data_IF_079956066412
#
_entry.id   IF_079956066412
#
_cell.length_a   1.000
_cell.length_b   1.000
_cell.length_c   1.000
_cell.angle_alpha   90.00
_cell.angle_beta   90.00
_cell.angle_gamma   90.00
#
_symmetry.space_group_name_H-M   'P 1'
#
loop_
_entity.id
_entity.type
_entity.pdbx_description
1 polymer ?
#
# COMPACT_ATOMS: atom_id res chain seq x y z
N UNK A 1 -15.64 -3.30 -17.28
CA UNK A 1 -14.10 -3.46 -16.67
C UNK A 1 -14.23 -1.93 -16.08
N UNK A 2 -15.45 -0.92 -16.60
CA UNK A 2 -15.69 0.91 -16.01
C UNK A 2 -16.52 0.95 -14.73
N UNK A 3 -17.32 -0.40 -14.51
CA UNK A 3 -17.70 -0.59 -13.20
C UNK A 3 -17.42 -0.92 -12.04
N UNK A 4 -16.58 -1.80 -12.13
CA UNK A 4 -15.60 -1.89 -11.01
C UNK A 4 -14.58 -0.73 -10.19
N UNK A 5 -14.09 0.52 -11.11
CA UNK A 5 -13.27 0.87 -11.10
C UNK A 5 -13.95 2.43 -10.16
N UNK A 6 -15.40 2.54 -10.60
CA UNK A 6 -15.88 3.54 -10.39
C UNK A 6 -16.43 3.22 -9.00
N UNK A 7 -16.82 2.14 -8.69
CA UNK A 7 -17.28 1.46 -7.32
C UNK A 7 -15.98 1.81 -6.19
N UNK A 8 -15.04 1.41 -6.75
CA UNK A 8 -14.08 1.47 -6.11
C UNK A 8 -13.44 3.07 -5.42
N UNK A 9 -13.57 3.84 -6.38
CA UNK A 9 -12.82 5.30 -6.53
C UNK A 9 -14.16 5.95 -5.40
N UNK A 10 -15.70 5.68 -5.65
CA UNK A 10 -16.75 6.19 -4.64
C UNK A 10 -16.13 5.66 -3.01
N UNK A 11 -16.51 4.38 -3.09
CA UNK A 11 -15.75 3.72 -1.85
C UNK A 11 -14.80 4.59 -1.22
N UNK A 12 -13.46 4.66 -1.77
CA UNK A 12 -12.43 5.39 -1.03
C UNK A 12 -12.71 6.50 -0.65
N UNK A 13 -13.79 7.46 -1.61
CA UNK A 13 -14.17 9.16 -1.14
C UNK A 13 -14.77 8.71 -0.01
N UNK A 14 -16.09 7.86 0.31
CA UNK A 14 -16.72 7.71 1.45
C UNK A 14 -16.27 6.97 2.66
N UNK A 15 -15.24 6.23 2.65
CA UNK A 15 -14.48 5.82 3.80
C UNK A 15 -13.36 7.10 4.25
N UNK A 16 -12.87 7.72 3.30
CA UNK A 16 -12.33 8.57 3.87
C UNK A 16 -13.27 10.36 4.61
N UNK A 17 -14.78 10.12 4.23
CA UNK A 17 -15.65 10.93 5.45
C UNK A 17 -15.46 10.87 6.71
N UNK A 18 -15.89 8.82 6.84
CA UNK A 18 -15.84 8.72 8.16
C UNK A 18 -14.39 9.17 8.99
N UNK A 19 -12.94 9.09 8.47
CA UNK A 19 -12.01 9.25 9.47
C UNK A 19 -11.52 10.86 9.74
N UNK A 20 -12.61 11.76 9.01
CA UNK A 20 -12.06 13.18 8.92
C UNK A 20 -12.08 13.84 10.11
N UNK A 21 -12.83 13.10 11.54
CA UNK A 21 -12.81 13.90 12.63
C UNK A 21 -11.86 13.72 13.64
N UNK A 22 -11.53 12.28 13.48
CA UNK A 22 -10.69 11.72 14.34
C UNK A 22 -8.71 11.10 13.90
N UNK A 23 -8.47 11.40 12.60
CA UNK A 23 -7.63 11.01 12.35
C UNK A 23 -6.75 12.03 11.95
N UNK A 24 -4.64 12.00 12.75
CA UNK A 24 -4.07 12.76 12.63
C UNK A 24 -3.34 12.35 11.47
N UNK A 25 -3.10 11.76 11.03
CA UNK A 25 -2.46 10.97 9.89
C UNK A 25 -2.68 9.97 9.17
N UNK A 26 -2.77 9.96 7.82
CA UNK A 26 -3.14 8.97 7.12
C UNK A 26 -2.01 8.51 5.99
N UNK A 27 -1.99 7.00 6.47
CA UNK A 27 -0.62 6.83 5.63
C UNK A 27 -1.21 5.45 4.66
N UNK A 28 -0.61 5.65 3.18
CA UNK A 28 -0.93 4.92 2.05
C UNK A 28 0.11 3.58 1.80
N UNK A 29 0.50 2.41 1.78
CA UNK A 29 1.59 2.20 2.11
C UNK A 29 1.52 1.06 0.51
N UNK A 30 1.33 2.23 -0.45
CA UNK A 30 2.23 1.78 -2.02
C UNK A 30 0.59 0.96 -2.54
N UNK A 31 1.05 1.49 -4.03
CA UNK A 31 0.61 0.88 -4.94
C UNK A 31 -0.89 1.73 -5.20
N UNK A 32 -1.05 3.47 -5.04
CA UNK A 32 -2.44 3.86 -4.57
C UNK A 32 -2.72 3.84 -6.18
N UNK A 33 -1.89 3.94 -7.20
CA UNK A 33 -2.33 3.80 -8.52
C UNK A 33 -2.34 2.01 -9.47
N UNK A 34 -2.79 1.72 -10.10
CA UNK A 34 -2.44 0.86 -10.97
C UNK A 34 -0.78 1.35 -11.72
N UNK A 35 -0.61 2.47 -12.15
CA UNK A 35 0.76 3.52 -12.75
C UNK A 35 0.36 4.33 -12.73
N UNK A 36 1.30 4.90 -12.25
CA UNK A 36 2.04 6.31 -11.85
C UNK A 36 3.53 7.26 -12.25
N UNK A 37 3.33 7.70 -13.15
CA UNK A 37 4.90 8.47 -13.93
C UNK A 37 4.07 9.90 -13.86
N UNK A 38 5.16 10.65 -12.88
CA UNK A 38 5.16 12.16 -13.50
C UNK A 38 5.94 12.42 -14.48
N UNK A 39 5.61 13.14 -15.43
CA UNK A 39 6.28 13.91 -16.42
C UNK A 39 6.30 15.01 -15.85
N UNK A 40 6.94 16.01 -16.88
CA UNK A 40 7.41 17.50 -16.37
C UNK A 40 6.07 18.48 -16.26
N UNK A 41 5.17 18.07 -17.34
CA UNK A 41 4.31 18.93 -17.25
C UNK A 41 2.29 18.32 -17.79
N UNK A 42 2.81 17.02 -17.43
CA UNK A 42 1.57 16.01 -17.36
C UNK A 42 1.97 15.00 -16.36
N UNK A 43 0.57 14.44 -15.70
CA UNK A 43 0.59 13.30 -14.79
C UNK A 43 -0.85 12.65 -15.15
N UNK A 44 -1.10 11.16 -15.02
CA UNK A 44 -2.31 10.43 -15.02
C UNK A 44 -3.88 11.29 -15.26
N UNK A 45 -4.07 11.03 -16.17
CA UNK A 45 -5.72 11.85 -15.67
C UNK A 45 -6.41 10.32 -15.33
N UNK A 46 -7.94 10.91 -14.35
CA UNK A 46 -8.67 9.79 -13.76
C UNK A 46 -8.53 9.79 -12.34
N UNK A 47 -7.54 10.53 -11.61
CA UNK A 47 -7.76 10.56 -10.06
C UNK A 47 -8.20 11.87 -9.69
N UNK A 48 -8.80 12.68 -10.25
CA UNK A 48 -9.44 13.70 -9.72
C UNK A 48 -10.01 14.42 -8.42
N UNK A 49 -11.20 13.19 -8.50
CA UNK A 49 -12.04 13.16 -6.93
C UNK A 49 -11.25 12.92 -6.14
N UNK A 50 -10.65 11.91 -6.44
CA UNK A 50 -9.51 10.86 -5.07
C UNK A 50 -8.24 12.17 -4.66
N UNK A 51 -7.76 12.56 -5.90
CA UNK A 51 -6.12 14.06 -5.32
C UNK A 51 -7.45 15.14 -4.66
N UNK A 52 -8.46 15.09 -5.14
CA UNK A 52 -9.21 16.30 -4.46
C UNK A 52 -9.61 15.91 -2.89
N UNK A 53 -10.37 14.93 -3.01
CA UNK A 53 -10.44 14.15 -1.67
C UNK A 53 -8.96 14.31 -0.68
N UNK A 54 -8.00 13.88 -0.62
CA UNK A 54 -6.73 14.18 0.18
C UNK A 54 -6.40 15.33 -0.02
N UNK A 55 -6.31 15.83 -0.74
CA UNK A 55 -5.87 17.75 -0.61
C UNK A 55 -7.48 18.08 0.52
N UNK A 56 -8.61 17.94 0.31
CA UNK A 56 -9.07 18.43 1.74
C UNK A 56 -8.90 18.12 2.58
N UNK A 57 -8.36 16.72 2.98
CA UNK A 57 -7.60 15.82 4.23
C UNK A 57 -6.63 16.86 4.74
N UNK A 58 -5.73 17.15 3.80
CA UNK A 58 -4.58 18.02 4.04
C UNK A 58 -4.68 19.40 4.68
N UNK A 59 -5.99 19.60 3.76
CA UNK A 59 -6.25 21.79 4.22
C UNK A 59 -6.55 21.82 5.68
N UNK A 60 -7.54 20.22 6.04
CA UNK A 60 -7.80 20.37 7.42
C UNK A 60 -6.75 19.76 8.37
N UNK A 61 -5.59 19.63 8.08
CA UNK A 61 -4.15 19.58 8.84
C UNK A 61 -3.58 18.14 9.31
N UNK A 62 -4.68 17.09 8.42
CA UNK A 62 -4.43 15.69 8.76
C UNK A 62 -2.71 15.76 7.51
N UNK A 63 -1.51 14.75 8.34
CA UNK A 63 -0.79 14.61 7.17
C UNK A 63 -1.13 13.21 6.79
N UNK A 64 -0.80 13.42 5.18
CA UNK A 64 -0.66 12.25 3.88
C UNK A 64 0.29 11.63 4.17
N UNK A 65 0.95 10.58 4.12
CA UNK A 65 1.97 9.55 3.97
C UNK A 65 1.80 8.60 3.00
N UNK A 66 2.62 8.42 1.92
CA UNK A 66 2.46 7.74 0.76
C UNK A 66 3.70 7.18 0.52
N UNK A 67 3.95 5.95 0.98
CA UNK A 67 4.61 4.89 0.37
C UNK A 67 4.74 4.47 -0.97
N UNK A 68 5.64 4.86 -2.24
CA UNK A 68 6.05 4.59 -3.64
C UNK A 68 5.81 2.58 -3.24
N UNK A 69 4.85 2.24 -4.42
CA UNK A 69 4.91 0.85 -4.48
C UNK A 69 5.54 0.39 -6.08
N UNK A 70 5.52 -0.62 -6.54
CA UNK A 70 5.90 -1.22 -7.47
C UNK A 70 4.73 -0.91 -8.97
N UNK A 71 3.90 -0.56 -8.75
CA UNK A 71 2.40 0.15 -9.63
C UNK A 71 3.60 1.46 -10.01
N UNK A 72 3.88 2.54 -8.90
CA UNK A 72 3.62 3.78 -8.86
C UNK A 72 4.88 4.45 -7.86
N UNK A 73 6.37 3.87 -8.68
CA UNK A 73 7.60 4.08 -7.85
C UNK A 73 7.66 5.43 -8.52
N UNK A 74 7.15 5.86 -9.53
CA UNK A 74 7.49 7.15 -10.60
C UNK A 74 6.72 8.15 -10.47
N UNK A 75 6.39 8.49 -8.45
CA UNK A 75 5.97 9.60 -7.55
C UNK A 75 6.93 10.28 -7.55
N UNK A 76 7.38 11.58 -8.07
CA UNK A 76 8.34 12.82 -7.78
C UNK A 76 8.03 14.09 -6.81
N UNK A 77 7.36 15.56 -7.58
CA UNK A 77 7.02 16.17 -6.54
C UNK A 77 5.54 16.76 -6.80
N UNK A 78 4.64 16.13 -8.04
CA UNK A 78 3.28 16.57 -8.18
C UNK A 78 2.57 16.30 -6.48
N UNK A 79 2.74 15.10 -6.34
CA UNK A 79 1.95 15.02 -4.84
C UNK A 79 2.18 16.15 -3.43
N UNK A 80 3.66 16.10 -3.46
CA UNK A 80 3.72 16.86 -2.71
C UNK A 80 3.16 18.57 -2.19
N UNK A 81 3.63 18.93 -4.03
CA UNK A 81 3.60 20.47 -4.54
C UNK A 81 1.73 20.62 -3.79
N UNK A 82 1.33 19.57 -4.67
CA UNK A 82 -0.24 19.95 -5.26
C UNK A 82 -1.15 19.66 -3.66
N UNK A 83 -0.60 18.65 -3.35
CA UNK A 83 -1.42 18.41 -1.78
C UNK A 83 -0.79 18.33 -0.96
N UNK A 84 0.68 18.42 -0.42
CA UNK A 84 1.51 18.42 0.66
C UNK A 84 1.77 17.20 0.96
N UNK A 85 0.98 15.86 0.44
CA UNK A 85 1.75 14.42 0.77
C UNK A 85 3.27 14.49 0.99
N UNK A 86 3.91 13.20 1.72
CA UNK A 86 4.98 12.98 2.08
C UNK A 86 5.43 11.48 1.55
N UNK A 87 5.91 11.99 0.46
CA UNK A 87 6.43 10.81 -0.11
C UNK A 87 7.47 9.86 0.43
N UNK A 88 7.27 8.79 0.57
CA UNK A 88 8.47 7.68 1.38
C UNK A 88 8.68 6.74 0.76
N UNK A 89 10.35 6.60 -0.18
CA UNK A 89 10.65 5.37 -1.19
C UNK A 89 11.30 4.54 -0.69
N UNK A 90 11.22 4.30 0.43
CA UNK A 90 11.84 2.77 0.96
C UNK A 90 10.93 2.99 2.03
N UNK A 91 11.56 1.84 3.18
CA UNK A 91 11.04 1.60 4.42
C UNK A 91 11.36 2.17 5.25
N UNK A 92 10.12 3.12 6.35
CA UNK A 92 10.22 3.93 7.15
C UNK A 92 10.42 2.73 8.84
N UNK A 93 11.00 3.69 9.60
CA UNK A 93 11.14 3.11 11.29
C UNK A 93 10.53 4.63 11.49
N UNK A 94 9.47 4.49 12.56
CA UNK A 94 8.74 5.93 13.40
C UNK A 94 8.33 5.86 14.15
N UNK A 95 8.70 6.55 15.48
CA UNK A 95 7.86 6.39 16.74
C UNK A 95 6.20 7.23 16.65
N UNK A 96 5.17 6.66 16.48
CA UNK A 96 4.01 6.86 16.56
C UNK A 96 3.35 6.88 17.84
N UNK A 97 2.92 7.33 18.73
CA UNK A 97 2.11 7.74 19.71
C UNK A 97 3.33 6.71 21.10
N UNK A 98 4.15 6.54 21.58
CA UNK A 98 4.69 5.80 22.26
C UNK A 98 4.96 4.65 21.49
N UNK A 99 4.81 4.00 20.57
CA UNK A 99 5.47 2.88 19.49
C UNK A 99 6.16 3.04 18.45
N UNK A 100 6.70 2.23 18.45
CA UNK A 100 8.34 1.99 17.28
C UNK A 100 7.38 1.61 16.36
N UNK A 101 7.20 1.63 14.74
CA UNK A 101 6.42 1.03 13.33
C UNK A 101 7.92 0.54 12.74
N UNK A 102 7.70 0.23 11.70
CA UNK A 102 8.44 -0.72 10.86
C UNK A 102 7.35 -0.31 9.46
N UNK A 103 7.28 0.37 8.85
CA UNK A 103 6.31 0.39 7.65
C UNK A 103 7.13 0.55 6.33
N UNK A 104 6.52 0.04 5.67
CA UNK A 104 7.11 -0.06 3.80
C UNK A 104 5.69 -0.97 3.25
N UNK A 105 5.91 -0.48 1.52
CA UNK A 105 5.36 -1.02 1.03
C UNK A 105 5.23 -2.52 0.90
N UNK A 106 6.65 -3.45 1.10
CA UNK A 106 6.87 -4.84 1.12
C UNK A 106 7.45 -5.31 0.37
N UNK A 107 7.10 -5.02 -1.00
CA UNK A 107 8.33 -5.32 -2.17
C UNK A 107 9.69 -5.01 -2.12
N UNK A 108 10.32 -3.77 -0.88
CA UNK A 108 11.64 -3.99 -0.54
C UNK A 108 12.45 -4.53 0.05
N UNK A 109 11.39 -5.67 0.74
CA UNK A 109 11.98 -6.59 1.93
C UNK A 109 12.10 -8.08 0.98
N UNK A 110 11.74 -8.09 -0.16
CA UNK A 110 11.60 -9.02 -1.04
C UNK A 110 13.28 -9.49 -1.55
N UNK A 111 14.01 -10.46 -1.16
CA UNK A 111 15.33 -10.93 -1.57
C UNK A 111 15.17 -12.14 -2.23
N UNK A 112 14.28 -12.55 -2.58
CA UNK A 112 14.09 -13.92 -2.94
C UNK A 112 14.37 -14.04 -4.72
N UNK A 113 13.76 -13.11 -5.11
CA UNK A 113 13.92 -13.15 -6.79
C UNK A 113 15.45 -11.75 -7.19
N UNK A 114 16.52 -12.35 -7.59
CA UNK A 114 17.26 -11.17 -8.48
C UNK A 114 16.56 -10.60 -9.44
N UNK A 115 16.03 -10.73 -10.46
CA UNK A 115 15.65 -10.35 -11.66
C UNK A 115 14.92 -9.35 -10.98
N UNK A 116 13.48 -9.27 -9.76
CA UNK A 116 12.58 -8.62 -9.30
C UNK A 116 13.35 -7.35 -8.71
N UNK A 117 14.81 -7.74 -8.09
CA UNK A 117 15.46 -6.62 -7.86
C UNK A 117 16.42 -5.35 -8.51
N UNK A 118 16.65 -5.91 -9.89
CA UNK A 118 16.91 -5.65 -11.14
C UNK A 118 16.22 -5.00 -11.51
N UNK A 119 14.96 -5.27 -11.87
CA UNK A 119 13.87 -4.43 -12.42
C UNK A 119 13.56 -3.47 -11.70
N UNK A 120 13.37 -3.09 -10.34
CA UNK A 120 13.37 -2.45 -9.51
C UNK A 120 14.62 -1.62 -9.52
N UNK A 121 15.86 -2.12 -9.59
CA UNK A 121 16.58 -1.02 -9.13
C UNK A 121 16.71 -0.25 -10.34
N UNK A 122 16.88 -1.11 -11.89
CA UNK A 122 16.46 0.23 -13.26
C UNK A 122 15.11 1.12 -13.02
N UNK A 123 14.47 0.47 -12.51
CA UNK A 123 12.94 1.93 -12.39
C UNK A 123 13.41 3.00 -11.46
N UNK A 124 14.00 2.63 -10.42
CA UNK A 124 14.67 3.78 -9.63
C UNK A 124 16.16 4.56 -9.97
N UNK A 125 16.49 4.29 -10.98
CA UNK A 125 17.88 4.55 -11.55
C UNK A 125 16.87 5.82 -12.09
N UNK A 126 17.69 7.11 -11.98
CA UNK A 126 17.45 8.50 -12.71
C UNK A 126 17.71 8.89 -14.05
N UNK A 127 18.26 7.86 -14.45
CA UNK A 127 18.98 7.77 -15.73
C UNK A 127 17.99 7.17 -16.65
N UNK A 128 17.66 5.92 -16.10
CA UNK A 128 16.44 5.15 -16.72
C UNK A 128 15.18 6.09 -17.08
N UNK A 129 14.89 6.59 -15.26
CA UNK A 129 13.82 7.26 -15.86
C UNK A 129 13.55 8.56 -16.75
N UNK A 130 14.99 9.27 -16.63
CA UNK A 130 14.80 10.34 -17.68
C UNK A 130 14.87 9.82 -19.06
N UNK A 131 15.46 8.58 -19.54
CA UNK A 131 15.50 8.02 -20.51
C UNK A 131 13.88 7.86 -21.27
N UNK A 132 13.28 6.96 -20.36
CA UNK A 132 11.97 7.06 -20.06
C UNK A 132 10.54 8.50 -20.42
N UNK A 133 11.15 9.37 -19.80
CA UNK A 133 10.30 10.29 -19.68
C UNK A 133 10.63 10.85 -21.06
N UNK A 134 11.76 10.28 -22.15
CA UNK A 134 11.76 10.85 -23.30
C UNK A 134 10.34 10.25 -23.99
N UNK A 135 10.17 9.31 -23.84
CA UNK A 135 8.58 8.25 -24.59
C UNK A 135 7.57 9.02 -24.25
N UNK A 136 6.91 9.62 -25.74
CA UNK A 136 5.41 10.02 -25.55
C UNK A 136 4.26 9.32 -24.52
N UNK A 137 3.67 9.77 -23.82
CA UNK A 137 2.52 9.14 -22.79
C UNK A 137 1.48 8.54 -23.51
N UNK A 138 1.32 8.24 -24.99
CA UNK A 138 0.20 7.62 -25.47
C UNK A 138 0.76 6.08 -25.46
N UNK A 139 2.43 5.94 -25.40
CA UNK A 139 3.05 4.93 -25.86
C UNK A 139 3.23 4.05 -24.02
N UNK A 140 3.58 4.86 -23.38
CA UNK A 140 4.25 4.45 -21.55
C UNK A 140 3.15 4.09 -21.02
N UNK A 141 1.69 4.47 -21.16
CA UNK A 141 0.09 4.28 -20.94
C UNK A 141 0.11 3.39 -21.09
N UNK A 142 -0.24 3.20 -22.50
CA UNK A 142 -0.76 1.72 -23.20
C UNK A 142 0.27 0.79 -22.80
N UNK A 143 1.12 0.28 -23.07
CA UNK A 143 2.21 -0.24 -22.45
C UNK A 143 1.79 -0.84 -20.84
N UNK A 144 1.87 0.38 -19.88
CA UNK A 144 1.94 0.11 -18.65
C UNK A 144 0.44 -0.21 -18.28
N UNK A 145 -0.65 0.30 -18.90
CA UNK A 145 -1.82 -0.29 -18.33
C UNK A 145 -1.96 -2.02 -19.03
N UNK A 146 -1.77 -2.27 -20.13
CA UNK A 146 -1.83 -3.78 -20.66
C UNK A 146 -0.76 -4.26 -19.66
N UNK A 147 0.62 -4.07 -19.40
CA UNK A 147 0.93 -4.94 -18.29
C UNK A 147 -0.15 -5.50 -17.00
N UNK A 148 -0.56 -3.69 -16.66
CA UNK A 148 -1.37 -3.91 -15.39
C UNK A 148 -2.16 -5.07 -15.50
N UNK A 149 -3.41 -4.91 -16.34
CA UNK A 149 -4.23 -5.61 -16.99
C UNK A 149 -3.53 -7.10 -17.02
N UNK A 150 -2.65 -7.59 -17.77
CA UNK A 150 -2.19 -8.65 -18.40
C UNK A 150 -1.57 -9.16 -16.71
N UNK A 151 -1.39 -9.15 -15.74
CA UNK A 151 -0.91 -9.32 -14.32
C UNK A 151 -1.43 -9.28 -13.83
N UNK A 152 -2.76 -8.65 -13.41
CA UNK A 152 -4.20 -9.05 -12.92
C UNK A 152 -4.77 -10.07 -12.94
N UNK A 153 -5.05 -10.70 -14.79
CA UNK A 153 -5.55 -11.45 -14.98
C UNK A 153 -4.61 -12.99 -15.01
N UNK A 154 -3.29 -12.96 -14.68
CA UNK A 154 -2.51 -13.92 -14.29
C UNK A 154 -2.71 -14.11 -12.86
N UNK A 155 -2.66 -13.14 -12.04
CA UNK A 155 -2.55 -13.32 -10.62
C UNK A 155 -4.43 -13.34 -10.18
N UNK A 156 -5.48 -13.92 -10.95
CA UNK A 156 -6.45 -14.31 -10.50
C UNK A 156 -6.70 -15.93 -10.92
N UNK A 157 -5.72 -16.12 -11.94
CA UNK A 157 -5.67 -17.94 -12.01
C UNK A 157 -4.62 -18.19 -10.95
N UNK A 158 -3.71 -16.93 -10.39
CA UNK A 158 -2.99 -17.58 -9.63
C UNK A 158 -3.80 -17.56 -7.97
N UNK A 159 -4.63 -18.11 -7.73
CA UNK A 159 -5.74 -17.51 -6.43
C UNK A 159 -4.84 -18.42 -5.02
N UNK A 160 -4.12 -19.89 -5.41
CA UNK A 160 -3.38 -19.72 -4.37
C UNK A 160 -2.10 -19.23 -3.80
N UNK A 161 -1.54 -18.35 -5.07
CA UNK A 161 -0.20 -17.23 -4.27
C UNK A 161 -1.03 -16.20 -3.77
N UNK A 162 -2.05 -16.20 -3.72
CA UNK A 162 -2.91 -14.35 -2.66
C UNK A 162 -3.30 -15.46 -1.21
N UNK A 163 -2.91 -16.63 -0.99
CA UNK A 163 -3.15 -17.11 0.21
C UNK A 163 -1.95 -16.91 1.38
N UNK A 164 -2.34 -17.10 2.52
CA UNK A 164 -1.09 -16.86 3.12
C UNK A 164 -0.29 -18.44 3.60
N UNK A 165 1.11 -18.33 3.22
CA UNK A 165 2.03 -19.64 3.01
C UNK A 165 2.35 -20.12 3.82
N UNK A 166 2.29 -19.74 5.26
CA UNK A 166 2.37 -20.20 6.72
C UNK A 166 3.47 -19.25 7.05
N UNK A 167 4.25 -18.87 8.33
CA UNK A 167 5.06 -18.45 8.92
C UNK A 167 6.65 -18.47 8.15
N UNK A 168 6.66 -19.40 8.01
CA UNK A 168 8.11 -19.72 7.08
C UNK A 168 8.46 -20.04 5.75
N UNK A 169 7.15 -19.15 5.43
CA UNK A 169 6.92 -19.35 3.49
C UNK A 169 6.48 -17.88 3.67
N UNK A 170 6.11 -17.13 4.09
CA UNK A 170 5.91 -15.68 4.08
C UNK A 170 7.05 -14.67 4.60
N UNK A 171 7.50 -14.29 3.18
CA UNK A 171 8.62 -13.40 2.90
C UNK A 171 8.89 -12.01 4.17
N UNK A 172 7.70 -11.35 4.28
CA UNK A 172 7.56 -10.56 5.11
C UNK A 172 8.00 -11.01 6.69
N UNK A 173 6.90 -11.52 7.23
CA UNK A 173 7.22 -12.53 8.52
C UNK A 173 8.44 -13.00 8.68
N UNK A 174 9.43 -13.49 7.42
CA UNK A 174 10.71 -14.12 7.89
C UNK A 174 11.32 -12.65 7.86
N UNK A 175 11.63 -12.00 6.81
CA UNK A 175 12.22 -10.33 7.37
C UNK A 175 11.84 -10.01 8.83
N UNK A 176 10.75 -10.00 9.11
CA UNK A 176 10.22 -9.08 10.28
C UNK A 176 11.31 -10.09 11.25
N UNK A 177 11.00 -11.51 11.41
CA UNK A 177 11.48 -12.11 12.93
C UNK A 177 12.94 -12.21 13.01
N UNK A 178 13.29 -11.58 11.56
CA UNK A 178 15.19 -11.33 11.12
C UNK A 178 15.62 -10.40 11.89
N UNK A 179 14.38 -9.47 11.09
CA UNK A 179 15.09 -7.84 11.65
C UNK A 179 14.75 -7.54 13.64
N UNK A 180 13.91 -8.14 13.84
CA UNK A 180 13.54 -8.05 15.26
C UNK A 180 14.58 -8.75 16.32
N UNK A 181 15.92 -9.29 15.68
CA UNK A 181 17.12 -9.99 16.60
C UNK A 181 17.80 -9.03 16.51
N UNK A 182 18.25 -7.80 15.82
CA UNK A 182 18.80 -6.76 15.67
C UNK A 182 18.08 -5.45 15.94
N UNK A 183 16.74 -5.59 15.93
CA UNK A 183 15.52 -3.92 16.92
C UNK A 183 14.51 -4.87 17.05
N UNK A 184 15.16 -4.94 18.77
CA UNK A 184 13.77 -5.70 19.70
C UNK A 184 13.01 -4.69 20.30
N UNK A 185 13.22 -3.44 19.72
CA UNK A 185 12.52 -2.35 20.30
C UNK A 185 11.11 -2.14 19.13
N UNK A 186 11.03 -2.61 17.83
CA UNK A 186 10.13 -2.77 17.00
C UNK A 186 8.72 -3.14 17.45
N UNK A 187 7.76 -2.52 17.24
CA UNK A 187 6.81 -2.86 17.79
C UNK A 187 5.37 -3.58 17.05
N UNK A 188 5.61 -2.62 16.09
CA UNK A 188 4.74 -3.07 14.81
C UNK A 188 5.59 -3.12 13.54
N UNK A 189 5.53 -3.87 12.43
CA UNK A 189 5.50 -3.93 11.18
C UNK A 189 4.15 -3.88 10.19
N UNK A 190 4.38 -3.27 9.68
CA UNK A 190 3.11 -2.95 8.61
C UNK A 190 3.31 -3.15 7.35
N UNK A 191 2.87 -3.50 6.14
CA UNK A 191 2.97 -3.85 5.08
C UNK A 191 1.86 -3.66 3.96
N UNK A 192 1.98 -3.21 2.71
CA UNK A 192 0.71 -3.71 1.79
C UNK A 192 1.76 -4.69 0.68
N UNK A 193 1.55 -4.56 -0.35
CA UNK A 193 1.38 -5.65 -1.84
C UNK A 193 1.26 -6.69 -1.77
N UNK A 194 1.24 -7.84 -0.93
CA UNK A 194 0.70 -8.97 -0.88
C UNK A 194 -0.72 -9.45 -0.82
N UNK A 195 -1.36 -8.52 -0.76
CA UNK A 195 -2.97 -8.59 -1.34
C UNK A 195 -3.33 -9.75 -0.51
N UNK A 196 -3.31 -9.62 1.20
CA UNK A 196 -3.94 -11.03 1.94
C UNK A 196 -3.85 -9.84 3.49
N UNK A 197 -4.66 -10.68 3.85
CA UNK A 197 -5.02 -9.53 5.34
C UNK A 197 -4.27 -10.47 6.71
N UNK A 198 -3.36 -10.58 6.98
CA UNK A 198 -2.40 -11.08 8.16
C UNK A 198 -2.53 -9.82 9.42
N UNK A 199 -2.88 -10.55 10.29
CA UNK A 199 -1.97 -9.77 12.08
C UNK A 199 -1.36 -11.27 12.45
N UNK A 200 -0.38 -10.99 13.09
CA UNK A 200 0.11 -12.40 13.56
C UNK A 200 1.46 -11.77 14.87
N UNK A 201 1.39 -12.07 15.83
CA UNK A 201 2.40 -12.10 16.56
C UNK A 201 3.91 -12.29 16.63
N UNK A 202 4.64 -12.18 16.72
CA UNK A 202 5.95 -12.11 16.20
C UNK A 202 7.12 -12.30 17.47
N UNK A 203 6.43 -11.66 18.60
CA UNK A 203 6.74 -12.08 19.70
C UNK A 203 6.30 -11.32 20.74
N UNK A 204 6.14 -11.55 22.39
CA UNK A 204 5.27 -10.69 23.49
C UNK A 204 4.90 -9.53 23.20
N UNK A 205 6.22 -8.54 22.87
CA UNK A 205 5.88 -7.53 22.22
C UNK A 205 6.11 -6.78 20.86
N UNK A 206 5.83 -7.36 19.97
CA UNK A 206 5.87 -7.48 18.05
C UNK A 206 4.63 -7.76 17.39
N UNK A 207 4.44 -7.47 16.56
CA UNK A 207 3.45 -7.91 15.84
C UNK A 207 3.25 -7.22 14.34
N UNK A 208 3.53 -8.40 13.46
CA UNK A 208 3.24 -8.26 11.62
C UNK A 208 1.97 -8.03 11.01
N UNK A 209 1.70 -6.88 10.67
CA UNK A 209 0.21 -6.61 9.74
C UNK A 209 0.52 -6.52 8.26
N UNK A 210 -0.25 -7.23 7.61
CA UNK A 210 -0.27 -6.71 5.85
C UNK A 210 -1.75 -6.71 5.66
N UNK A 211 -1.81 -5.66 5.00
CA UNK A 211 -2.78 -5.05 5.37
C UNK A 211 -3.96 -5.01 4.67
N UNK A 212 -3.62 -6.27 3.54
CA UNK A 212 -4.79 -6.19 2.39
C UNK A 212 -4.85 -5.66 1.34
N UNK A 213 -5.54 -5.42 0.71
CA UNK A 213 -5.79 -4.62 -0.41
C UNK A 213 -7.21 -3.99 -0.71
N UNK A 214 -7.15 -2.56 -0.96
CA UNK A 214 -9.13 -1.72 -1.30
C UNK A 214 -9.51 -1.93 -2.64
N UNK A 215 -9.24 -3.83 -3.48
CA UNK A 215 -9.72 -4.10 -4.07
C UNK A 215 -11.03 -4.93 -3.93
N UNK A 216 -10.64 -5.96 -2.71
CA UNK A 216 -11.38 -6.85 -2.25
C UNK A 216 -11.46 -7.03 -0.91
N UNK A 217 -10.58 -6.75 -0.20
CA UNK A 217 -10.89 -6.28 1.01
C UNK A 217 -11.15 -5.54 1.83
N UNK A 218 -11.25 -4.49 1.02
CA UNK A 218 -11.48 -2.60 1.44
C UNK A 218 -10.74 -2.75 3.22
N UNK A 219 -9.85 -3.37 3.48
CA UNK A 219 -8.97 -3.32 4.90
C UNK A 219 -7.75 -2.22 4.93
N UNK A 220 -8.28 -1.38 6.72
CA UNK A 220 -7.14 -0.43 6.87
C UNK A 220 -6.76 -0.97 8.05
N UNK A 221 -5.87 -0.34 8.35
CA UNK A 221 -4.99 -0.24 10.03
C UNK A 221 -5.56 1.00 11.09
N UNK A 222 -5.91 0.65 12.45
CA UNK A 222 -5.81 1.95 12.99
C UNK A 222 -5.17 1.68 13.92
N UNK A 223 -4.61 3.12 14.37
CA UNK A 223 -3.38 3.17 15.86
C UNK A 223 -4.24 4.35 16.67
N UNK A 224 -4.82 3.86 17.81
CA UNK A 224 -5.51 4.90 18.46
C UNK A 224 -4.59 5.63 19.51
N UNK A 225 -3.08 5.05 19.72
CA UNK A 225 -2.47 5.44 20.59
C UNK A 225 -2.51 3.98 21.80
N UNK A 226 -3.23 3.49 21.90
CA UNK A 226 -3.46 2.29 22.56
C UNK A 226 -3.28 1.11 21.78
N UNK A 227 -4.46 0.83 20.90
CA UNK A 227 -4.30 -0.10 20.53
C UNK A 227 -4.26 -0.21 18.72
N UNK A 228 -3.53 -1.13 18.38
CA UNK A 228 -3.48 -1.33 16.80
C UNK A 228 -4.55 -2.47 16.21
N UNK A 229 -5.50 -2.18 15.55
CA UNK A 229 -6.46 -3.18 15.17
C UNK A 229 -6.40 -3.00 13.68
N UNK A 230 -6.65 -3.98 12.79
CA UNK A 230 -7.34 -3.81 11.54
C UNK A 230 -8.69 -4.33 10.97
N UNK A 231 -9.50 -3.47 10.45
CA UNK A 231 -10.68 -3.83 10.09
C UNK A 231 -11.25 -3.70 8.58
N UNK A 232 -12.17 -3.70 8.43
CA UNK A 232 -12.51 -3.62 7.05
C UNK A 232 -13.98 -2.88 6.68
N UNK A 233 -13.86 -2.39 5.37
CA UNK A 233 -14.85 -0.91 5.15
C UNK A 233 -16.28 -1.95 4.38
N UNK A 234 -17.06 -1.94 5.60
CA UNK A 234 -18.64 -2.71 4.70
C UNK A 234 -19.53 -1.23 4.52
N UNK A 235 -19.52 -1.53 3.19
CA UNK A 235 -21.38 -0.81 3.20
C UNK A 235 -22.25 -1.51 3.54
N UNK A 236 -22.83 -1.14 4.28
CA UNK A 236 -24.12 -1.50 4.94
C UNK A 236 -25.31 -2.00 3.51
N UNK A 237 -25.27 -2.87 2.75
CA UNK A 237 -25.96 -3.02 1.70
C UNK A 237 -25.64 -4.98 1.78
N UNK A 238 -26.90 -5.47 1.89
CA UNK A 238 -27.74 -6.70 2.08
C UNK A 238 -26.94 -7.93 2.58
N UNK A 239 -26.55 -8.04 3.68
CA UNK A 239 -26.46 -9.08 4.87
C UNK A 239 -25.51 -10.55 4.20
N UNK A 240 -24.37 -9.71 3.68
CA UNK A 240 -23.61 -10.93 3.63
C UNK A 240 -22.07 -10.46 4.10
N UNK A 241 -22.29 -10.64 5.44
CA UNK A 241 -20.49 -11.06 6.34
C UNK A 241 -19.78 -12.06 5.38
N UNK A 242 -18.56 -11.28 5.21
CA UNK A 242 -17.66 -11.80 4.84
C UNK A 242 -16.97 -12.22 6.02
N UNK A 243 -16.67 -13.74 6.20
CA UNK A 243 -16.38 -14.26 7.41
C UNK A 243 -14.31 -13.45 7.68
N UNK A 244 -14.40 -13.41 8.67
CA UNK A 244 -13.39 -12.78 9.41
C UNK A 244 -12.53 -14.41 9.40
N UNK A 245 -11.65 -14.68 8.60
CA UNK A 245 -10.58 -15.37 9.21
C UNK A 245 -9.55 -14.86 9.78
N UNK A 246 -9.74 -15.15 11.02
CA UNK A 246 -8.74 -14.55 12.43
C UNK A 246 -8.44 -16.41 12.56
N UNK A 247 -7.17 -16.16 12.53
CA UNK A 247 -6.12 -17.19 12.63
C UNK A 247 -5.97 -17.16 14.24
N UNK A 248 -7.06 -17.34 15.06
CA UNK A 248 -6.57 -17.80 16.51
C UNK A 248 -5.55 -19.10 16.44
N UNK A 249 -4.55 -19.03 16.37
CA UNK A 249 -3.32 -19.68 17.22
C UNK A 249 -2.92 -19.45 18.96
N UNK A 250 -4.19 -20.76 19.38
CA UNK A 250 -4.25 -21.43 20.26
C UNK A 250 -2.72 -21.67 20.95
N UNK A 251 -2.03 -21.61 21.79
CA UNK A 251 -1.36 -22.11 23.26
C UNK A 251 0.11 -22.90 22.50
#
# INVERSE_FOLDING_TARGET
>A
LHSTSRRQRQMCIRDRDSIKEDASAIWFLGDLFDYWYEYKYVVPKGHVRFLGKLAELADRGIEIHIFIGNHDIWMFDYLPKEIGAIIHRDTLTVDLLGKRFFLGHGDEVDFRSKAFRLIRAIFRNKFCQWLYAGIHPRWTFGFALGWSLNSRKSGLEKQEAKKYQGEDAEYMVVFAKEYLKTHPDINFFIFGHRHIMLDLMLSRTSRILIAGDWMQFFSYIVWDGENLYMDQFLEETDGQSYPLSLIHISE
#
